data_IF_588581972868
#
_entry.id   IF_588581972868
#
_cell.length_a   1.000
_cell.length_b   1.000
_cell.length_c   1.000
_cell.angle_alpha   90.00
_cell.angle_beta   90.00
_cell.angle_gamma   90.00
#
_symmetry.space_group_name_H-M   'P 1'
#
loop_
_entity.id
_entity.type
_entity.pdbx_description
1 polymer ?
#
# COMPACT_ATOMS: atom_id res chain seq x y z
N UNK A 1 -4.21 -26.50 -21.12
CA UNK A 1 -3.82 -25.12 -21.72
C UNK A 1 -2.32 -25.50 -21.95
N UNK A 2 -1.70 -25.13 -22.89
CA UNK A 2 -0.39 -25.12 -23.70
C UNK A 2 0.26 -24.08 -22.68
N UNK A 3 1.63 -23.90 -22.51
CA UNK A 3 2.21 -23.31 -21.22
C UNK A 3 2.77 -22.59 -21.95
N UNK A 4 2.00 -21.08 -21.90
CA UNK A 4 2.72 -19.82 -22.84
C UNK A 4 4.29 -19.44 -22.59
N UNK A 5 5.24 -19.30 -23.65
CA UNK A 5 6.83 -18.85 -23.39
C UNK A 5 6.51 -17.62 -23.32
N UNK A 6 7.74 -16.79 -23.07
CA UNK A 6 8.32 -16.02 -22.30
C UNK A 6 7.82 -14.33 -22.93
N UNK A 7 8.10 -14.68 -24.41
CA UNK A 7 7.43 -13.43 -25.54
C UNK A 7 5.98 -13.63 -25.19
N UNK A 8 4.80 -14.50 -25.30
CA UNK A 8 3.73 -14.38 -25.11
C UNK A 8 3.22 -13.97 -24.21
N UNK A 9 4.11 -14.00 -23.02
CA UNK A 9 3.52 -14.08 -21.56
C UNK A 9 3.69 -12.20 -21.24
N UNK A 10 4.87 -12.20 -22.17
CA UNK A 10 4.92 -10.19 -22.29
C UNK A 10 3.96 -9.38 -22.90
N UNK A 11 4.03 -10.61 -24.26
CA UNK A 11 2.56 -9.51 -25.19
C UNK A 11 1.09 -9.65 -25.02
N UNK A 12 0.75 -11.07 -23.71
CA UNK A 12 0.02 -10.79 -23.28
C UNK A 12 -0.60 -10.38 -22.08
N UNK A 13 0.54 -9.69 -21.41
CA UNK A 13 0.86 -8.64 -20.23
C UNK A 13 0.67 -7.20 -21.00
N UNK A 14 1.25 -6.68 -21.98
CA UNK A 14 1.32 -5.37 -22.52
C UNK A 14 -0.33 -4.92 -23.26
N UNK A 15 -0.46 -6.56 -23.82
CA UNK A 15 -2.54 -6.16 -24.10
C UNK A 15 -2.92 -5.91 -23.08
N UNK A 16 -3.23 -6.53 -21.96
CA UNK A 16 -3.89 -6.46 -20.93
C UNK A 16 -3.85 -5.01 -19.80
N UNK A 17 -2.91 -4.24 -20.39
CA UNK A 17 -2.28 -3.02 -19.82
C UNK A 17 -3.37 -2.13 -20.28
N UNK A 18 -3.05 -2.26 -21.91
CA UNK A 18 -3.79 -1.74 -23.27
C UNK A 18 -4.83 -1.72 -23.19
N UNK A 19 -5.70 -2.85 -22.79
CA UNK A 19 -7.07 -3.07 -22.84
C UNK A 19 -7.62 -2.38 -21.46
N UNK A 20 -6.74 -2.80 -19.93
CA UNK A 20 -7.43 -1.49 -18.65
C UNK A 20 -7.52 0.14 -19.54
N UNK A 21 -6.41 0.46 -19.56
CA UNK A 21 -6.09 1.89 -20.15
C UNK A 21 -6.85 2.28 -21.29
N UNK A 22 -7.17 1.96 -22.67
CA UNK A 22 -8.66 1.98 -23.25
C UNK A 22 -9.53 2.02 -23.13
N UNK A 23 -9.87 0.61 -22.42
CA UNK A 23 -11.40 0.46 -22.41
C UNK A 23 -12.08 1.08 -20.95
N UNK A 24 -11.66 0.62 -19.79
CA UNK A 24 -11.84 0.90 -18.06
C UNK A 24 -11.06 2.29 -17.82
N UNK A 25 -9.79 2.27 -18.18
CA UNK A 25 -9.53 3.78 -17.80
C UNK A 25 -9.67 5.33 -18.52
N UNK A 26 -9.87 4.97 -20.03
CA UNK A 26 -10.41 6.07 -21.30
C UNK A 26 -9.33 7.20 -21.02
N UNK A 27 -8.14 6.71 -20.87
CA UNK A 27 -7.04 7.82 -20.80
C UNK A 27 -7.44 9.09 -21.88
N UNK A 28 -7.70 10.20 -21.21
CA UNK A 28 -7.93 11.65 -21.39
C UNK A 28 -9.00 11.76 -21.92
N UNK A 29 -10.12 11.01 -21.56
CA UNK A 29 -11.67 11.08 -21.33
C UNK A 29 -12.08 11.30 -19.88
N UNK A 30 -13.18 12.51 -19.68
CA UNK A 30 -13.20 12.86 -18.04
C UNK A 30 -14.35 11.59 -18.04
N UNK A 31 -14.53 10.99 -16.65
CA UNK A 31 -15.57 10.27 -15.99
C UNK A 31 -16.69 11.34 -15.06
N UNK A 32 -18.16 10.84 -15.43
CA UNK A 32 -18.86 11.35 -14.38
C UNK A 32 -19.29 10.40 -13.67
N UNK A 33 -19.09 10.68 -12.20
CA UNK A 33 -19.33 10.09 -11.18
C UNK A 33 -20.51 10.32 -10.44
N UNK A 34 -21.69 9.42 -10.25
CA UNK A 34 -22.82 10.14 -9.70
C UNK A 34 -22.39 10.33 -8.32
N UNK A 35 -23.60 11.17 -7.38
CA UNK A 35 -23.87 10.56 -5.99
C UNK A 35 -24.26 9.23 -5.47
N UNK A 36 -23.51 8.80 -4.45
CA UNK A 36 -23.40 7.41 -4.38
C UNK A 36 -22.63 6.84 -4.76
N UNK A 37 -21.84 7.23 -5.88
CA UNK A 37 -20.88 5.92 -5.89
C UNK A 37 -18.84 7.26 -5.59
N UNK A 38 -18.71 7.78 -5.18
CA UNK A 38 -17.47 8.61 -5.48
C UNK A 38 -16.09 7.30 -5.02
N UNK A 39 -16.41 6.33 -4.47
CA UNK A 39 -15.39 5.19 -3.89
C UNK A 39 -15.16 5.12 -5.32
N UNK A 40 -15.97 5.16 -6.35
CA UNK A 40 -15.02 4.56 -7.89
C UNK A 40 -13.98 5.90 -8.49
N UNK A 41 -13.96 6.83 -8.13
CA UNK A 41 -12.59 7.70 -8.43
C UNK A 41 -11.47 7.20 -7.73
N UNK A 42 -11.69 6.45 -6.27
CA UNK A 42 -10.73 6.14 -6.05
C UNK A 42 -10.12 4.84 -6.42
N UNK A 43 -11.17 3.71 -6.67
CA UNK A 43 -11.18 2.61 -7.58
C UNK A 43 -10.05 2.86 -8.87
N UNK A 44 -10.42 3.71 -9.76
CA UNK A 44 -10.49 3.87 -10.94
C UNK A 44 -8.36 4.56 -10.63
N UNK A 45 -8.56 5.51 -9.82
CA UNK A 45 -7.44 6.29 -9.42
C UNK A 45 -5.85 4.49 -9.20
N UNK A 46 -6.90 3.79 -8.08
CA UNK A 46 -5.79 2.42 -7.94
C UNK A 46 -5.25 1.88 -9.30
N UNK A 47 -6.65 1.92 -9.96
CA UNK A 47 -6.25 1.12 -11.61
C UNK A 47 -5.48 1.50 -12.36
N UNK A 48 -5.18 2.87 -12.26
CA UNK A 48 -4.64 3.48 -13.16
C UNK A 48 -2.71 3.36 -12.52
N UNK A 49 -2.70 3.31 -11.01
CA UNK A 49 -1.43 3.16 -10.65
C UNK A 49 -1.28 1.68 -10.56
N UNK A 50 -2.16 0.96 -10.90
CA UNK A 50 -1.63 -0.52 -10.89
C UNK A 50 -1.03 -0.90 -12.18
N UNK A 51 -2.11 -0.63 -13.53
CA UNK A 51 -1.19 0.10 -14.78
C UNK A 51 0.26 0.07 -14.48
N UNK A 52 0.61 1.49 -14.62
CA UNK A 52 1.75 2.18 -14.24
C UNK A 52 2.90 1.39 -13.53
N UNK A 53 1.98 0.60 -12.36
CA UNK A 53 3.61 -0.41 -11.79
C UNK A 53 3.31 -1.60 -12.65
N UNK A 54 2.46 -2.21 -13.31
CA UNK A 54 2.82 -3.89 -14.17
C UNK A 54 3.81 -3.62 -15.10
N UNK A 55 3.29 -2.01 -16.05
CA UNK A 55 4.54 -1.87 -17.09
C UNK A 55 5.56 -1.85 -16.09
N UNK A 56 6.17 -1.15 -14.71
CA UNK A 56 7.10 -1.36 -14.83
C UNK A 56 7.61 -2.33 -14.19
N UNK A 57 7.25 -3.07 -13.71
CA UNK A 57 7.36 -5.06 -13.85
C UNK A 57 7.76 -5.28 -14.76
N UNK A 58 7.28 -5.22 -15.88
CA UNK A 58 7.71 -5.69 -17.15
C UNK A 58 9.03 -5.21 -17.44
N UNK A 59 9.11 -4.36 -17.76
CA UNK A 59 10.60 -3.39 -17.82
C UNK A 59 12.06 -4.01 -16.70
N UNK A 60 11.04 -4.01 -15.83
CA UNK A 60 12.75 -4.37 -14.33
C UNK A 60 12.78 -6.24 -15.21
N UNK A 61 11.90 -7.11 -15.16
CA UNK A 61 11.83 -8.19 -15.84
C UNK A 61 12.67 -8.67 -16.98
N UNK A 62 12.11 -7.83 -18.09
CA UNK A 62 13.26 -7.45 -19.32
C UNK A 62 14.51 -7.22 -19.19
N UNK A 63 15.01 -6.52 -18.07
CA UNK A 63 16.12 -5.86 -17.68
C UNK A 63 16.88 -6.73 -16.49
N UNK A 64 16.50 -7.75 -16.21
CA UNK A 64 16.69 -8.70 -15.23
C UNK A 64 16.87 -8.08 -13.86
N UNK A 65 16.01 -7.27 -13.52
CA UNK A 65 15.80 -6.86 -11.73
C UNK A 65 14.41 -7.72 -11.60
N UNK A 66 14.52 -8.48 -11.33
CA UNK A 66 13.42 -9.44 -10.51
C UNK A 66 13.16 -8.88 -8.98
N UNK A 67 14.34 -8.55 -7.99
CA UNK A 67 13.81 -8.16 -6.90
C UNK A 67 13.26 -7.19 -6.99
N UNK A 68 13.36 -5.93 -7.43
CA UNK A 68 12.69 -4.46 -7.86
C UNK A 68 11.25 -4.82 -8.05
N UNK A 69 11.37 -6.32 -9.24
CA UNK A 69 10.12 -5.88 -9.83
C UNK A 69 9.13 -6.65 -8.83
N UNK A 70 9.76 -7.51 -7.99
CA UNK A 70 8.84 -8.43 -6.79
C UNK A 70 8.95 -7.32 -5.79
N UNK A 71 8.89 -6.67 -5.43
CA UNK A 71 8.84 -5.09 -4.43
C UNK A 71 7.58 -4.29 -5.41
N UNK A 72 7.99 -4.06 -6.41
CA UNK A 72 6.41 -3.67 -7.22
C UNK A 72 5.32 -4.35 -7.34
N UNK A 73 5.58 -6.04 -6.91
CA UNK A 73 4.28 -7.06 -6.92
C UNK A 73 3.42 -6.75 -5.86
N UNK A 74 4.31 -6.31 -5.01
CA UNK A 74 3.67 -6.15 -3.18
C UNK A 74 3.34 -4.72 -3.30
N UNK A 75 2.98 -3.76 -3.79
CA UNK A 75 2.69 -2.37 -4.29
C UNK A 75 1.08 -3.17 -5.12
N UNK A 76 1.50 -3.69 -6.57
CA UNK A 76 -0.13 -4.36 -7.17
C UNK A 76 -0.91 -4.95 -6.13
N UNK A 77 -0.29 -5.41 -5.16
CA UNK A 77 -1.57 -6.65 -4.27
C UNK A 77 -2.43 -5.59 -3.46
N UNK A 78 -0.95 -4.41 -2.91
CA UNK A 78 -1.82 -3.20 -1.96
C UNK A 78 -3.19 -2.56 -2.21
N UNK A 79 -2.64 -2.58 -3.92
CA UNK A 79 -3.99 -1.64 -4.73
C UNK A 79 -4.72 -3.26 -4.94
N UNK A 80 -4.26 -4.27 -5.49
CA UNK A 80 -5.62 -4.62 -5.58
C UNK A 80 -6.65 -5.12 -3.95
N UNK A 81 -5.75 -5.14 -2.93
CA UNK A 81 -7.03 -5.21 -1.73
C UNK A 81 -7.53 -4.03 -1.23
N UNK A 82 -7.29 -2.97 -2.05
CA UNK A 82 -7.51 -1.26 -1.57
C UNK A 82 -8.84 -1.62 -2.67
N UNK A 83 -8.82 -1.83 -3.71
CA UNK A 83 -10.13 -2.25 -4.90
C UNK A 83 -10.96 -2.99 -4.20
N UNK A 84 -10.52 -4.47 -3.78
CA UNK A 84 -11.91 -4.96 -3.24
C UNK A 84 -12.29 -4.39 -1.98
N UNK A 85 -11.79 -4.00 -1.24
CA UNK A 85 -11.96 -3.32 0.07
C UNK A 85 -12.94 -1.77 -0.01
N UNK A 86 -12.88 -1.62 -1.26
CA UNK A 86 -13.52 -0.27 -1.87
C UNK A 86 -14.98 -0.96 -2.46
N UNK A 87 -15.04 -2.01 -3.33
CA UNK A 87 -15.66 -2.27 -4.00
C UNK A 87 -16.71 -2.91 -3.14
N UNK A 88 -16.44 -3.64 -2.25
CA UNK A 88 -17.14 -4.11 -1.14
C UNK A 88 -17.61 -3.56 -0.18
N UNK A 89 -18.56 -1.94 -0.31
CA UNK A 89 -18.68 -1.46 0.86
C UNK A 89 -20.41 -1.83 1.31
N UNK A 90 -20.72 -1.31 1.99
CA UNK A 90 -22.19 -1.23 2.97
C UNK A 90 -22.71 0.15 2.34
N UNK A 91 -24.69 -0.44 1.87
CA UNK A 91 -24.87 1.34 2.09
C UNK A 91 -24.56 2.60 2.87
N UNK A 92 -23.90 2.27 3.89
CA UNK A 92 -23.50 3.27 4.55
C UNK A 92 -22.31 3.53 4.30
N UNK A 93 -21.56 3.22 3.14
CA UNK A 93 -19.96 3.93 2.87
C UNK A 93 -19.01 3.59 3.81
N UNK A 94 -19.02 2.93 4.62
CA UNK A 94 -18.55 2.94 5.98
C UNK A 94 -17.10 2.41 5.45
N UNK A 95 -16.61 1.91 4.69
CA UNK A 95 -15.18 1.26 4.15
C UNK A 95 -14.78 2.53 3.04
N UNK A 96 -14.97 3.06 2.53
CA UNK A 96 -15.13 4.57 1.82
C UNK A 96 -14.27 5.66 2.75
N UNK A 97 -15.47 6.20 3.70
CA UNK A 97 -15.06 7.12 4.68
C UNK A 97 -13.89 6.30 5.17
N UNK A 98 -13.62 4.92 5.81
CA UNK A 98 -12.50 5.01 6.39
C UNK A 98 -11.43 4.73 6.03
N UNK A 99 -11.45 4.43 4.35
CA UNK A 99 -10.49 4.73 3.18
C UNK A 99 -9.98 6.60 3.50
N UNK A 100 -10.68 7.17 3.11
CA UNK A 100 -10.97 8.18 3.33
C UNK A 100 -9.95 9.18 4.82
N UNK A 101 -10.52 8.98 5.18
CA UNK A 101 -9.73 9.37 6.93
C UNK A 101 -8.27 8.68 6.98
N UNK A 102 -7.94 7.60 6.34
CA UNK A 102 -6.68 7.39 6.53
C UNK A 102 -5.39 8.25 6.32
N UNK A 103 -5.60 9.26 5.75
CA UNK A 103 -4.59 10.52 5.80
C UNK A 103 -4.34 10.88 7.57
N UNK A 104 -5.72 11.48 7.67
CA UNK A 104 -6.04 11.92 9.08
C UNK A 104 -5.64 10.66 10.04
N UNK A 105 -5.70 9.40 10.27
CA UNK A 105 -5.56 8.60 11.24
C UNK A 105 -3.78 8.62 11.34
N UNK A 106 -3.17 8.32 10.43
CA UNK A 106 -1.81 8.27 9.98
C UNK A 106 -1.21 9.47 10.66
N UNK A 107 -1.28 10.79 10.61
CA UNK A 107 -1.14 11.95 10.63
C UNK A 107 -1.40 12.03 12.27
N UNK A 108 -2.29 11.75 12.97
CA UNK A 108 -2.74 11.66 14.54
C UNK A 108 -1.97 10.79 15.00
N UNK A 109 -1.75 9.49 14.36
CA UNK A 109 -0.31 8.75 15.05
C UNK A 109 0.59 9.08 15.42
N UNK A 110 0.99 9.92 14.77
CA UNK A 110 2.64 10.68 14.38
C UNK A 110 2.46 11.52 15.22
N UNK A 111 1.86 12.60 15.48
CA UNK A 111 1.56 13.50 16.62
C UNK A 111 1.72 12.91 18.03
N UNK A 112 0.73 12.05 18.09
CA UNK A 112 1.05 10.97 19.47
C UNK A 112 2.16 10.69 19.36
N UNK A 113 3.26 10.19 18.58
CA UNK A 113 4.68 10.01 18.99
C UNK A 113 5.51 11.15 19.08
N UNK A 114 5.45 11.91 18.37
CA UNK A 114 6.04 13.35 18.65
C UNK A 114 5.29 13.90 20.34
N UNK A 115 4.27 13.35 20.65
CA UNK A 115 4.02 14.22 22.32
C UNK A 115 5.13 13.39 22.75
N UNK A 116 4.59 12.16 22.90
CA UNK A 116 5.64 10.81 23.34
C UNK A 116 6.83 10.91 23.36
N UNK A 117 7.56 11.47 21.97
CA UNK A 117 9.12 11.68 22.20
C UNK A 117 9.70 13.41 22.94
N UNK A 118 8.26 14.01 23.40
CA UNK A 118 8.85 15.17 23.48
C UNK A 118 8.86 14.56 25.47
N UNK A 119 7.91 13.80 25.87
CA UNK A 119 7.36 13.75 27.24
C UNK A 119 8.53 12.62 27.80
N UNK A 120 9.73 12.08 27.07
CA UNK A 120 10.74 11.28 27.14
C UNK A 120 11.98 11.84 27.15
N UNK A 121 11.62 13.35 26.77
CA UNK A 121 13.01 14.37 26.23
C UNK A 121 13.77 14.10 25.35
N UNK A 122 13.40 13.33 24.11
CA UNK A 122 14.09 12.81 23.22
C UNK A 122 14.08 13.77 22.00
N UNK A 123 13.07 14.81 22.06
CA UNK A 123 13.14 15.99 21.10
C UNK A 123 12.61 17.09 22.02
N UNK A 124 12.93 18.19 22.13
CA UNK A 124 12.24 19.49 22.31
C UNK A 124 11.17 19.68 21.92
N UNK A 125 10.58 20.59 22.76
CA UNK A 125 9.06 20.96 22.03
C UNK A 125 9.29 21.85 21.16
N UNK A 126 9.46 22.54 20.15
CA UNK A 126 9.57 22.95 19.01
C UNK A 126 8.20 23.15 18.25
N UNK A 127 7.04 22.31 18.18
CA UNK A 127 6.30 22.19 17.43
C UNK A 127 5.19 22.84 17.66
N UNK A 128 5.03 24.28 17.53
CA UNK A 128 3.64 25.45 17.77
C UNK A 128 2.76 24.57 17.55
N UNK A 129 1.83 24.91 18.58
CA UNK A 129 0.64 23.84 18.26
C UNK A 129 0.25 22.54 18.28
N UNK A 130 0.98 21.62 19.03
CA UNK A 130 1.09 20.48 18.62
C UNK A 130 0.03 19.96 19.20
N UNK A 131 -0.42 20.64 20.68
CA UNK A 131 -2.18 19.63 21.34
C UNK A 131 -3.22 20.07 20.49
N UNK A 132 -3.33 21.99 20.01
CA UNK A 132 -4.32 22.29 19.21
C UNK A 132 -4.36 21.50 18.11
N UNK A 133 -3.39 21.45 17.04
CA UNK A 133 -3.59 20.10 16.63
C UNK A 133 -4.11 18.56 16.20
N UNK A 134 -3.14 18.33 17.52
CA UNK A 134 -4.45 17.14 17.86
C UNK A 134 -5.46 17.33 18.14
N UNK A 135 -5.88 17.52 19.06
CA UNK A 135 -7.30 18.20 19.40
C UNK A 135 -7.88 18.14 18.15
N UNK A 136 -7.64 18.99 17.08
CA UNK A 136 -8.21 19.22 15.75
C UNK A 136 -8.42 18.03 15.04
N UNK A 137 -7.54 17.00 15.26
CA UNK A 137 -7.53 15.95 14.42
C UNK A 137 -8.35 15.13 15.15
N UNK A 138 -8.32 14.97 16.44
CA UNK A 138 -9.21 13.91 17.11
C UNK A 138 -10.80 14.31 16.97
N UNK A 139 -11.21 15.70 16.87
CA UNK A 139 -12.35 16.44 16.22
C UNK A 139 -13.04 15.85 15.19
N UNK A 140 -12.02 16.15 14.37
CA UNK A 140 -12.75 15.31 12.84
C UNK A 140 -12.92 14.02 12.92
N UNK A 141 -11.90 13.23 13.60
CA UNK A 141 -12.35 11.38 13.06
C UNK A 141 -13.71 11.39 14.34
N UNK A 142 -14.18 11.97 15.62
CA UNK A 142 -14.70 11.76 16.55
C UNK A 142 -16.36 12.22 16.17
N UNK A 143 -16.21 13.20 14.98
CA UNK A 143 -17.42 13.81 14.71
C UNK A 143 -18.03 12.83 13.14
N UNK A 144 -17.14 11.90 12.56
CA UNK A 144 -16.79 11.34 11.30
C UNK A 144 -17.00 10.03 12.16
N UNK A 145 -17.25 9.56 13.28
CA UNK A 145 -17.64 8.25 13.98
C UNK A 145 -16.66 7.38 14.31
N UNK A 146 -14.97 7.99 13.96
CA UNK A 146 -14.22 6.75 14.22
C UNK A 146 -13.65 6.91 15.25
N UNK A 147 -14.54 6.38 16.22
CA UNK A 147 -13.93 6.20 17.81
C UNK A 147 -14.40 4.75 18.06
N UNK A 148 -13.25 3.92 19.03
CA UNK A 148 -13.73 2.91 19.58
C UNK A 148 -12.82 2.94 20.98
N UNK A 149 -14.34 2.08 21.84
CA UNK A 149 -14.44 1.80 22.90
C UNK A 149 -13.96 3.23 23.81
N UNK A 150 -14.39 4.53 23.97
CA UNK A 150 -14.43 5.69 24.34
C UNK A 150 -12.90 6.04 23.52
N UNK A 151 -11.90 6.15 22.78
CA UNK A 151 -10.76 6.48 22.25
C UNK A 151 -10.93 6.72 20.49
N UNK A 152 -9.92 7.38 19.97
CA UNK A 152 -10.28 7.91 18.92
C UNK A 152 -9.52 6.77 17.89
N UNK A 153 -9.69 6.25 17.31
CA UNK A 153 -9.52 5.13 16.30
C UNK A 153 -8.28 5.60 14.85
N UNK A 154 -7.05 5.05 15.52
CA UNK A 154 -6.09 5.50 14.89
C UNK A 154 -5.25 4.68 13.60
N UNK A 155 -6.47 3.10 14.09
CA UNK A 155 -5.90 2.12 13.20
C UNK A 155 -6.05 2.45 11.90
N UNK A 156 -4.78 2.24 11.18
CA UNK A 156 -4.42 1.95 10.00
C UNK A 156 -5.37 0.29 9.14
N UNK A 157 -5.82 0.83 8.05
CA UNK A 157 -5.87 -0.10 7.09
C UNK A 157 -4.93 -1.15 7.14
N UNK A 158 -4.74 -2.23 7.37
CA UNK A 158 -3.59 -3.75 7.16
C UNK A 158 -4.12 -4.53 5.99
N UNK A 159 -3.04 -4.54 5.40
CA UNK A 159 -3.12 -5.46 4.30
C UNK A 159 -3.25 -6.95 4.85
N UNK A 160 -3.38 -7.31 5.81
CA UNK A 160 -3.57 -8.71 6.35
C UNK A 160 -4.91 -8.64 6.79
N UNK A 161 -5.44 -7.60 7.18
CA UNK A 161 -6.49 -7.24 7.50
C UNK A 161 -8.26 -7.53 6.32
N UNK A 162 -7.39 -6.85 5.42
CA UNK A 162 -8.19 -6.86 4.08
C UNK A 162 -7.77 -8.14 3.21
N UNK A 163 -6.91 -8.82 3.41
CA UNK A 163 -6.65 -10.47 2.50
C UNK A 163 -7.55 -11.42 3.38
N UNK A 164 -7.99 -11.06 4.83
CA UNK A 164 -8.83 -12.09 5.29
C UNK A 164 -10.37 -11.55 4.77
N UNK A 165 -10.53 -10.63 4.36
CA UNK A 165 -12.04 -10.52 3.06
C UNK A 165 -12.31 -11.86 2.29
N UNK A 166 -11.74 -12.38 1.75
CA UNK A 166 -11.51 -13.21 0.97
C UNK A 166 -10.72 -14.29 0.02
N UNK A 167 -10.49 -15.78 0.23
CA UNK A 167 -9.96 -16.73 0.45
C UNK A 167 -8.79 -16.68 -0.91
N UNK A 168 -8.99 -16.13 -2.02
CA UNK A 168 -8.18 -15.44 -2.84
C UNK A 168 -7.53 -14.61 -2.53
N UNK A 169 -7.30 -13.78 -2.03
CA UNK A 169 -6.52 -12.56 -1.34
C UNK A 169 -6.02 -12.84 -0.33
N UNK A 170 -6.42 -13.60 0.69
CA UNK A 170 -5.42 -14.85 1.67
C UNK A 170 -4.40 -15.15 0.90
N UNK A 171 -4.64 -16.28 -0.11
CA UNK A 171 -3.61 -17.19 -1.09
C UNK A 171 -2.42 -15.95 -1.49
N UNK A 172 -3.20 -14.93 -1.84
CA UNK A 172 -2.07 -14.07 -2.59
C UNK A 172 -1.36 -13.45 -1.49
N UNK A 173 -1.17 -13.14 -0.22
CA UNK A 173 -1.13 -12.42 0.88
C UNK A 173 -0.37 -13.58 1.47
N UNK A 174 -0.39 -14.55 1.43
CA UNK A 174 0.28 -15.89 1.79
C UNK A 174 1.53 -15.60 0.93
N UNK A 175 1.44 -16.24 -0.62
CA UNK A 175 2.41 -16.09 -1.29
C UNK A 175 2.93 -15.44 -1.96
N UNK A 176 2.88 -13.99 -1.98
CA UNK A 176 3.57 -13.27 -2.68
C UNK A 176 3.85 -12.07 -1.63
N UNK A 177 3.29 -11.54 -0.72
CA UNK A 177 2.97 -10.36 0.15
C UNK A 177 4.32 -10.99 1.20
N UNK A 178 4.17 -11.51 1.99
CA UNK A 178 5.22 -11.79 2.79
C UNK A 178 6.57 -12.55 2.16
N UNK A 179 6.66 -12.99 1.24
CA UNK A 179 7.66 -13.03 0.18
C UNK A 179 8.43 -11.82 -0.01
N UNK A 180 7.48 -10.87 -0.47
CA UNK A 180 7.96 -9.46 -1.14
C UNK A 180 8.60 -8.48 0.22
N UNK A 181 8.38 -8.83 1.58
CA UNK A 181 8.65 -7.95 2.46
C UNK A 181 10.20 -8.50 2.89
N UNK A 182 10.42 -9.27 2.41
CA UNK A 182 12.01 -10.23 2.75
C UNK A 182 13.01 -9.06 1.97
N UNK A 183 12.59 -8.85 0.32
CA UNK A 183 13.22 -8.45 -0.26
C UNK A 183 13.10 -6.63 0.40
N UNK A 184 12.25 -6.33 0.94
CA UNK A 184 11.94 -4.96 1.10
C UNK A 184 12.79 -4.40 2.44
N UNK A 185 12.44 -5.18 3.62
CA UNK A 185 13.05 -5.25 4.85
C UNK A 185 14.42 -6.02 5.43
N UNK A 186 15.03 -6.25 4.14
CA UNK A 186 16.81 -6.44 4.30
C UNK A 186 16.82 -7.77 5.06
N UNK A 187 15.55 -8.55 5.17
CA UNK A 187 15.85 -9.95 5.62
C UNK A 187 17.22 -10.30 5.85
N UNK A 188 17.78 -10.56 7.16
CA UNK A 188 19.00 -10.76 7.44
C UNK A 188 19.68 -12.22 6.97
N UNK A 189 18.69 -13.12 6.23
CA UNK A 189 18.96 -14.33 5.76
C UNK A 189 18.64 -14.35 4.31
N UNK A 190 18.05 -13.15 3.65
CA UNK A 190 18.25 -12.52 2.09
C UNK A 190 19.47 -12.04 1.89
N UNK A 191 20.21 -11.66 2.67
CA UNK A 191 21.57 -10.71 2.55
C UNK A 191 22.58 -11.30 1.95
N UNK A 192 22.55 -12.75 1.55
CA UNK A 192 23.53 -13.57 1.04
C UNK A 192 23.99 -12.75 -0.24
N UNK A 193 23.52 -12.23 -0.82
CA UNK A 193 24.34 -11.33 -2.06
C UNK A 193 24.73 -10.15 -1.49
N UNK A 194 24.87 -9.19 -0.47
CA UNK A 194 25.45 -8.09 0.29
C UNK A 194 26.86 -9.10 0.51
N UNK A 195 26.95 -10.34 1.11
CA UNK A 195 27.87 -11.24 0.82
C UNK A 195 29.84 -10.69 0.53
N UNK A 196 29.42 -10.26 -0.47
CA UNK A 196 30.83 -9.27 -0.83
C UNK A 196 31.10 -8.33 -0.29
N UNK A 197 31.32 -8.44 0.58
CA UNK A 197 31.80 -7.17 1.46
C UNK A 197 33.25 -6.68 0.94
N UNK A 198 32.82 -4.73 0.51
CA UNK A 198 33.97 -4.30 0.26
C UNK A 198 35.36 -4.25 1.14
N UNK A 199 34.80 -5.06 2.49
CA UNK A 199 35.76 -4.51 3.59
C UNK A 199 36.22 -6.33 4.04
N UNK A 200 37.40 -6.44 3.60
CA UNK A 200 38.26 -8.09 4.04
C UNK A 200 38.12 -7.89 5.48
N UNK A 201 37.33 -8.43 5.93
CA UNK A 201 37.54 -8.96 7.36
C UNK A 201 38.69 -10.28 7.83
N UNK A 202 39.84 -9.50 8.02
CA UNK A 202 40.83 -10.26 8.78
C UNK A 202 40.54 -10.30 9.70
N UNK A 203 39.88 -11.77 10.09
CA UNK A 203 39.92 -11.96 11.66
C UNK A 203 41.09 -12.57 11.93
N UNK A 204 41.92 -11.77 13.43
CA UNK A 204 43.12 -12.46 13.89
C UNK A 204 42.44 -13.36 15.05
N UNK A 205 42.51 -14.45 15.04
CA UNK A 205 42.19 -15.33 16.03
C UNK A 205 42.83 -15.13 16.99
N UNK A 206 42.73 -15.08 18.26
CA UNK A 206 43.44 -14.61 20.00
C UNK A 206 42.62 -15.40 20.91
#
# INVERSE_FOLDING_TARGET
MEKMNKEEKIQYANFLIEEITSKFLQKGSPYVIMEGYEYLREVITLYAKQSNLFESILILLENSHAEEAYILVRSMLNNAMLIDYLCNDNKNKLRYKNYMVQPLKSELAFLYDIERAIERGWVKNEYEGLKEKIKERENILRQEGFVHKGEIDTRLLSIKGMALSDKLLFAYYMAFYREASKYEHSDFSSLDIYGSSPFSVISTQS
#
